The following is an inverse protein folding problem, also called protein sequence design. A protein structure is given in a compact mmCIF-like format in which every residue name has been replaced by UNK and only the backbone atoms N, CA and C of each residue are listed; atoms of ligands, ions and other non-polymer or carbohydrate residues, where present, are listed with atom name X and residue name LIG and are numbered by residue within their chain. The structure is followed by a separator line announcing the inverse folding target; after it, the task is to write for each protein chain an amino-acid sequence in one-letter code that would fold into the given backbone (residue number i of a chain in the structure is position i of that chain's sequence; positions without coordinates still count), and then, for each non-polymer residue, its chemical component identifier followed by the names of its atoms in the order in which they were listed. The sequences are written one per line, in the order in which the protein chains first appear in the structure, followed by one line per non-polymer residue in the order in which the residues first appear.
data_IF_734175842071
#
_entry.id   IF_734175842071
#
_cell.length_a   1.000
_cell.length_b   1.000
_cell.length_c   1.000
_cell.angle_alpha   90.00
_cell.angle_beta   90.00
_cell.angle_gamma   90.00
#
_symmetry.space_group_name_H-M   'P 1'
#
loop_
_entity.id
_entity.type
_entity.pdbx_description
1 polymer ?
#
# COMPACT_ATOMS: atom_id res chain seq x y z
N UNK A 1 -31.20 32.62 20.43
CA UNK A 1 -31.44 31.62 19.16
C UNK A 1 -30.45 30.40 19.62
N UNK A 2 -30.32 29.27 20.01
CA UNK A 2 -29.85 28.29 20.27
C UNK A 2 -29.18 27.87 18.68
N UNK A 3 -28.06 28.36 18.47
CA UNK A 3 -27.14 27.55 16.88
C UNK A 3 -26.50 26.35 17.83
N UNK A 4 -27.59 25.52 17.15
CA UNK A 4 -26.87 23.99 16.95
C UNK A 4 -25.78 23.91 15.67
N UNK A 5 -24.54 23.86 16.70
CA UNK A 5 -23.29 23.71 15.93
C UNK A 5 -23.69 21.93 15.65
N UNK A 6 -24.31 21.66 14.46
CA UNK A 6 -23.65 20.36 13.34
C UNK A 6 -22.30 20.44 13.42
N UNK A 7 -21.79 19.80 14.52
CA UNK A 7 -19.77 19.47 14.30
C UNK A 7 -20.01 18.46 12.96
N UNK A 8 -20.29 19.27 11.93
CA UNK A 8 -19.97 18.29 10.75
C UNK A 8 -18.89 18.47 10.44
N UNK A 9 -18.22 17.21 10.27
CA UNK A 9 -16.69 16.43 10.36
C UNK A 9 -15.91 17.26 9.10
N UNK A 10 -15.37 17.79 9.30
CA UNK A 10 -14.20 18.76 7.98
C UNK A 10 -13.94 17.89 6.80
N UNK A 11 -14.08 18.44 5.30
CA UNK A 11 -13.55 17.39 4.31
C UNK A 11 -12.47 16.69 4.61
N UNK A 12 -11.36 17.88 5.03
CA UNK A 12 -9.97 17.38 5.32
C UNK A 12 -9.84 16.49 6.46
N UNK A 13 -10.51 16.49 7.66
CA UNK A 13 -10.69 15.03 8.46
C UNK A 13 -10.98 13.87 7.77
N UNK A 14 -12.50 13.90 7.00
CA UNK A 14 -12.51 12.78 6.34
C UNK A 14 -11.93 12.36 5.25
N UNK A 15 -11.16 12.56 4.16
CA UNK A 15 -10.55 12.72 3.32
C UNK A 15 -9.07 11.92 4.23
N UNK A 16 -8.22 12.48 5.47
CA UNK A 16 -7.57 12.17 5.88
C UNK A 16 -7.28 10.55 6.38
N UNK A 17 -8.98 10.98 7.37
CA UNK A 17 -9.39 9.53 7.50
C UNK A 17 -9.67 7.99 6.45
N UNK A 18 -10.02 8.45 5.35
CA UNK A 18 -10.13 7.58 4.14
C UNK A 18 -8.84 7.06 3.81
N UNK A 19 -7.72 7.69 3.41
CA UNK A 19 -6.35 7.83 3.20
C UNK A 19 -5.83 6.31 3.80
N UNK A 20 -5.85 6.75 5.51
CA UNK A 20 -5.64 6.35 6.34
C UNK A 20 -5.66 4.92 7.08
N UNK A 21 -7.23 4.96 6.68
CA UNK A 21 -8.02 3.48 7.02
C UNK A 21 -7.05 2.34 6.59
N UNK A 22 -6.72 1.05 7.83
CA UNK A 22 -6.48 -0.29 7.56
C UNK A 22 -7.31 -0.97 7.86
N UNK A 23 -7.61 -1.94 7.29
CA UNK A 23 -8.36 -3.67 7.69
C UNK A 23 -8.20 -4.20 8.87
N UNK A 24 -7.19 -3.78 9.66
CA UNK A 24 -6.46 -4.98 10.63
C UNK A 24 -7.53 -6.19 10.67
N UNK A 25 -7.59 -6.30 11.92
CA UNK A 25 -8.73 -7.31 12.05
C UNK A 25 -9.90 -7.28 11.89
N UNK A 26 -10.41 -6.86 11.12
CA UNK A 26 -11.79 -6.70 10.63
C UNK A 26 -11.82 -7.53 9.10
N UNK A 27 -13.18 -8.18 8.96
CA UNK A 27 -13.06 -9.21 7.68
C UNK A 27 -13.36 -7.90 6.79
N UNK A 28 -13.19 -8.06 5.58
CA UNK A 28 -13.28 -7.35 4.09
C UNK A 28 -14.56 -7.17 3.90
N UNK A 29 -15.41 -7.21 4.50
CA UNK A 29 -16.94 -7.04 4.09
C UNK A 29 -17.03 -5.68 5.21
N UNK A 30 -17.01 -5.57 6.56
CA UNK A 30 -17.43 -4.56 7.09
C UNK A 30 -15.70 -3.89 7.01
N UNK A 31 -14.72 -3.87 6.47
CA UNK A 31 -14.04 -2.91 6.49
C UNK A 31 -14.37 -2.30 5.05
N UNK A 32 -14.68 -3.07 3.82
CA UNK A 32 -15.47 -2.04 2.60
C UNK A 32 -16.65 -0.84 3.20
N UNK A 33 -17.86 -1.58 4.13
CA UNK A 33 -18.55 -0.84 4.48
C UNK A 33 -18.36 0.12 5.35
N UNK A 34 -16.87 0.25 6.23
CA UNK A 34 -16.31 1.57 6.93
C UNK A 34 -15.67 2.42 5.79
N UNK A 35 -15.46 1.57 4.35
CA UNK A 35 -14.61 3.01 3.38
C UNK A 35 -15.89 3.40 2.83
N UNK A 36 -16.81 2.60 2.62
CA UNK A 36 -18.68 3.34 1.93
C UNK A 36 -18.77 4.40 2.54
N UNK A 37 -18.64 4.40 4.17
CA UNK A 37 -19.28 5.37 4.64
C UNK A 37 -18.31 6.45 4.60
N UNK A 38 -17.18 6.22 4.68
CA UNK A 38 -16.12 7.42 4.46
C UNK A 38 -16.57 8.38 3.53
N UNK A 39 -16.25 7.38 2.19
CA UNK A 39 -16.19 8.12 0.74
C UNK A 39 -17.74 8.78 0.62
N UNK A 40 -19.03 8.48 1.64
CA UNK A 40 -20.54 9.09 1.27
C UNK A 40 -20.37 10.37 2.28
N UNK A 41 -19.53 9.93 3.48
CA UNK A 41 -19.30 10.96 4.40
C UNK A 41 -18.78 12.50 3.70
N UNK A 42 -17.61 11.68 2.86
CA UNK A 42 -16.70 12.79 2.49
C UNK A 42 -17.03 13.39 1.18
N UNK A 43 -17.81 12.87 0.55
CA UNK A 43 -18.62 13.32 -0.79
C UNK A 43 -19.63 14.55 -0.53
N UNK A 44 -20.04 14.32 0.55
CA UNK A 44 -21.30 15.19 0.93
C UNK A 44 -20.89 16.37 1.65
N UNK A 45 -20.02 15.93 2.77
CA UNK A 45 -18.66 17.24 2.91
C UNK A 45 -18.56 18.02 2.18
N UNK A 46 -17.65 17.79 1.32
CA UNK A 46 -16.95 18.03 -0.20
C UNK A 46 -17.72 18.76 -1.25
N UNK A 47 -19.26 18.00 -0.90
CA UNK A 47 -19.92 19.19 -2.28
C UNK A 47 -21.14 20.27 -1.29
N UNK A 48 -21.34 20.17 -0.56
CA UNK A 48 -21.32 21.49 0.71
C UNK A 48 -23.08 21.66 -0.10
N UNK A 49 -23.76 21.11 -0.61
CA UNK A 49 -25.03 21.42 -1.00
C UNK A 49 -25.39 21.37 -2.69
N UNK A 50 -23.96 21.49 -3.18
CA UNK A 50 -23.91 21.89 -4.64
C UNK A 50 -24.16 20.41 -5.56
N UNK A 51 -25.26 20.19 -6.65
CA UNK A 51 -25.64 18.72 -6.80
C UNK A 51 -24.54 18.95 -8.28
N UNK A 52 -24.26 19.75 -9.03
CA UNK A 52 -23.26 19.47 -9.98
C UNK A 52 -21.67 19.17 -9.65
N UNK A 53 -21.73 20.09 -8.53
CA UNK A 53 -20.33 19.27 -7.49
C UNK A 53 -20.59 17.75 -7.31
N UNK A 54 -21.66 17.60 -6.77
CA UNK A 54 -21.85 15.88 -6.52
C UNK A 54 -21.39 14.77 -7.32
N UNK A 55 -21.70 15.28 -8.56
CA UNK A 55 -21.38 14.52 -9.68
C UNK A 55 -19.72 14.08 -9.78
N UNK A 56 -19.28 15.30 -10.20
CA UNK A 56 -17.47 14.89 -10.24
C UNK A 56 -16.92 14.72 -9.32
N UNK A 57 -17.63 14.93 -8.02
CA UNK A 57 -16.83 14.72 -6.78
C UNK A 57 -16.87 12.94 -6.09
N UNK A 58 -18.21 12.44 -6.85
CA UNK A 58 -18.96 10.82 -6.88
C UNK A 58 -17.29 10.35 -7.41
N UNK A 59 -17.51 10.54 -8.70
CA UNK A 59 -16.47 9.71 -9.74
C UNK A 59 -14.73 10.19 -8.73
N UNK A 60 -14.27 11.33 -8.69
CA UNK A 60 -13.00 11.24 -7.88
C UNK A 60 -12.70 10.51 -6.71
N UNK A 61 -13.68 10.77 -5.74
CA UNK A 61 -13.64 9.93 -4.52
C UNK A 61 -13.88 8.75 -5.02
N UNK A 62 -14.25 8.03 -5.50
CA UNK A 62 -15.08 6.88 -5.93
C UNK A 62 -13.18 6.14 -6.33
N UNK A 63 -12.86 6.45 -6.86
CA UNK A 63 -11.05 6.30 -7.60
C UNK A 63 -10.00 6.80 -6.00
N UNK A 64 -10.48 7.50 -5.12
CA UNK A 64 -9.81 7.81 -4.02
C UNK A 64 -9.84 6.77 -3.07
N UNK A 65 -11.28 6.12 -2.57
CA UNK A 65 -12.01 5.23 -1.19
C UNK A 65 -11.25 3.98 -2.20
N UNK A 66 -10.95 3.71 -4.08
CA UNK A 66 -10.77 2.31 -4.53
C UNK A 66 -9.12 1.99 -4.04
N UNK A 67 -8.51 2.96 -4.23
CA UNK A 67 -7.09 3.64 -3.72
C UNK A 67 -6.67 3.06 -2.33
N UNK A 68 -7.71 4.02 -1.38
CA UNK A 68 -7.48 3.47 0.28
C UNK A 68 -7.97 2.20 0.57
N UNK A 69 -8.87 1.48 0.04
CA UNK A 69 -9.41 0.43 -0.04
C UNK A 69 -8.09 -0.81 -0.06
N UNK A 70 -7.74 -0.50 -1.19
CA UNK A 70 -6.53 -1.53 -1.71
C UNK A 70 -5.43 -1.03 -1.04
N UNK A 71 -5.32 -0.20 -0.56
CA UNK A 71 -3.64 -0.23 0.42
C UNK A 71 -3.96 -0.31 1.66
N UNK A 72 -5.44 -0.22 1.93
CA UNK A 72 -5.63 -0.65 3.55
C UNK A 72 -5.83 -2.14 3.77
N UNK A 73 -5.71 -3.28 2.70
CA UNK A 73 -6.41 -4.49 3.10
C UNK A 73 -4.87 -4.88 3.32
N UNK A 74 -5.12 -5.74 4.29
CA UNK A 74 -4.34 -6.69 5.33
C UNK A 74 -3.30 -7.77 4.35
N UNK A 75 -3.81 -8.38 3.48
CA UNK A 75 -2.96 -9.74 2.98
C UNK A 75 -2.22 -8.58 1.71
N UNK A 76 -0.85 -8.40 1.96
CA UNK A 76 -0.50 -7.83 0.37
C UNK A 76 -0.33 -8.68 -0.78
N UNK A 77 -0.99 -9.73 -0.66
CA UNK A 77 -1.30 -10.23 -2.47
C UNK A 77 -2.56 -9.71 -3.14
N UNK A 78 -3.33 -9.67 -2.05
CA UNK A 78 -5.07 -8.77 -2.42
C UNK A 78 -4.47 -7.44 -2.73
N UNK A 79 -4.31 -6.80 -1.87
CA UNK A 79 -3.63 -5.67 -2.45
C UNK A 79 -3.09 -5.17 -3.92
N UNK A 80 -2.18 -6.24 -4.47
CA UNK A 80 -1.51 -6.28 -5.44
C UNK A 80 -2.46 -6.87 -6.68
N UNK A 81 -3.19 -8.20 -6.31
CA UNK A 81 -4.27 -8.09 -7.56
C UNK A 81 -5.57 -7.33 -7.65
N UNK A 82 -5.64 -6.52 -6.41
CA UNK A 82 -6.82 -5.65 -6.91
C UNK A 82 -6.30 -3.81 -7.12
N UNK A 83 -5.26 -3.64 -6.92
CA UNK A 83 -4.45 -2.41 -7.67
C UNK A 83 -4.44 -3.33 -9.27
N UNK A 84 -4.07 -4.16 -9.93
CA UNK A 84 -3.59 -4.54 -10.83
C UNK A 84 -5.05 -4.55 -11.51
N UNK A 85 -6.44 -5.38 -11.06
CA UNK A 85 -7.39 -5.25 -11.91
C UNK A 85 -8.36 -4.05 -12.10
N UNK A 86 -7.49 -2.88 -11.27
CA UNK A 86 -7.97 -1.18 -11.75
C UNK A 86 -9.40 -0.99 -11.62
N UNK A 87 -9.99 -1.78 -10.64
CA UNK A 87 -11.72 -1.98 -10.91
C UNK A 87 -12.29 0.05 -10.79
N UNK A 88 -13.38 -0.07 -11.40
CA UNK A 88 -14.28 0.92 -11.61
C UNK A 88 -14.85 2.09 -10.48
N UNK A 89 -16.03 0.86 -9.75
CA UNK A 89 -16.00 1.06 -8.73
C UNK A 89 -15.92 0.24 -7.11
N UNK A 90 -16.11 0.90 -6.07
CA UNK A 90 -15.37 0.35 -4.97
C UNK A 90 -16.31 -1.35 -4.69
N UNK A 91 -17.81 -1.57 -5.15
CA UNK A 91 -18.49 -2.20 -4.67
C UNK A 91 -17.98 -3.69 -5.75
N UNK A 92 -17.40 -3.21 -6.52
CA UNK A 92 -16.88 -4.53 -7.85
C UNK A 92 -15.61 -4.71 -7.15
N UNK A 93 -14.90 -3.73 -6.42
CA UNK A 93 -13.41 -4.00 -5.56
C UNK A 93 -13.65 -4.96 -4.32
N UNK A 94 -15.13 -4.72 -3.00
CA UNK A 94 -15.19 -5.41 -2.35
C UNK A 94 -15.36 -6.98 -2.92
N UNK A 95 -16.22 -7.01 -3.67
CA UNK A 95 -16.53 -8.11 -4.15
C UNK A 95 -15.60 -8.73 -4.62
N UNK A 96 -14.91 -7.98 -5.47
CA UNK A 96 -13.52 -9.14 -6.10
C UNK A 96 -12.60 -9.21 -4.70
N UNK A 97 -12.19 -8.62 -3.59
CA UNK A 97 -11.61 -8.69 -2.68
C UNK A 97 -12.01 -10.24 -2.10
N UNK A 98 -13.76 -10.06 -2.07
CA UNK A 98 -13.98 -11.70 -1.52
C UNK A 98 -13.29 -12.85 -1.72
N UNK A 99 -13.89 -12.67 -3.15
CA UNK A 99 -13.67 -13.67 -4.68
C UNK A 99 -12.21 -14.37 -4.25
N UNK A 100 -11.63 -13.21 -4.31
CA UNK A 100 -9.75 -13.34 -4.31
C UNK A 100 -9.23 -14.22 -2.98
N UNK A 101 -10.06 -13.61 -1.93
CA UNK A 101 -9.22 -14.02 -0.60
C UNK A 101 -9.84 -15.67 -0.24
N UNK A 102 -11.17 -16.12 -0.91
CA UNK A 102 -11.70 -17.44 -0.60
C UNK A 102 -10.75 -18.41 -1.64
N UNK A 103 -10.68 -17.77 -2.94
CA UNK A 103 -9.61 -18.39 -3.64
C UNK A 103 -8.10 -18.88 -3.57
N UNK A 104 -7.78 -17.55 -2.70
CA UNK A 104 -6.09 -18.07 -1.99
C UNK A 104 -6.07 -19.00 -1.05
N UNK A 105 -7.05 -18.99 -0.15
CA UNK A 105 -7.10 -20.24 1.02
C UNK A 105 -7.33 -21.20 0.64
N UNK A 106 -7.84 -21.63 -0.64
CA UNK A 106 -7.48 -22.69 -1.26
C UNK A 106 -6.43 -23.39 -1.94
N UNK A 107 -5.53 -22.38 -2.80
CA UNK A 107 -4.30 -22.61 -3.55
C UNK A 107 -3.63 -22.80 -2.28
N UNK A 108 -2.98 -22.62 -1.23
CA UNK A 108 -2.25 -22.62 -0.58
C UNK A 108 -1.83 -24.28 0.28
N UNK A 109 -2.94 -25.07 -0.31
CA UNK A 109 -2.62 -26.55 -0.18
C UNK A 109 -1.94 -27.04 -1.41
N UNK A 110 -1.66 -26.50 -2.06
CA UNK A 110 -0.18 -26.58 -3.30
C UNK A 110 0.85 -26.13 -2.91
N UNK A 111 1.05 -26.11 -1.50
CA UNK A 111 2.52 -26.11 -1.25
C UNK A 111 3.75 -26.79 -2.01
N UNK A 112 4.21 -26.08 -3.20
CA UNK A 112 5.51 -26.13 -3.75
C UNK A 112 6.78 -26.15 -2.51
N UNK A 113 7.18 -27.54 -2.07
CA UNK A 113 8.02 -27.52 -1.92
C UNK A 113 9.33 -27.06 -2.66
N UNK A 114 9.37 -25.72 -2.65
CA UNK A 114 10.99 -25.07 -3.16
C UNK A 114 11.64 -25.59 -2.81
N UNK A 115 11.93 -26.38 -3.47
CA UNK A 115 13.92 -27.47 -2.56
C UNK A 115 14.66 -26.36 -2.30
N UNK A 116 14.77 -26.49 -0.79
CA UNK A 116 16.49 -25.29 -0.05
C UNK A 116 17.51 -25.83 -0.84
N UNK A 117 17.74 -24.84 -1.72
CA UNK A 117 18.87 -25.10 -2.22
C UNK A 117 19.83 -24.65 -1.18
N UNK A 118 20.04 -24.96 -0.31
CA UNK A 118 21.27 -25.00 0.91
C UNK A 118 22.92 -24.72 -0.14
N UNK A 119 22.84 -23.51 -0.39
CA UNK A 119 24.40 -23.17 -1.29
C UNK A 119 25.05 -23.38 -0.28
N UNK A 120 25.38 -24.32 0.49
CA UNK A 120 26.93 -24.10 1.48
C UNK A 120 28.05 -23.67 0.40
N UNK A 121 28.48 -22.54 0.60
CA UNK A 121 29.81 -22.07 0.13
C UNK A 121 30.43 -21.84 1.08
N UNK A 122 30.87 -23.30 1.46
CA UNK A 122 32.03 -23.36 2.35
C UNK A 122 32.98 -22.20 2.24
N UNK A 123 33.24 -21.31 3.06
CA UNK A 123 34.48 -20.37 2.64
C UNK A 123 35.70 -21.37 2.05
N UNK A 124 36.37 -20.79 0.87
CA UNK A 124 38.20 -21.73 0.78
C UNK A 124 38.47 -20.43 1.34
N UNK A 125 39.31 -20.32 2.63
CA UNK A 125 40.46 -19.09 2.61
C UNK A 125 41.32 -19.47 1.87
N UNK A 126 41.24 -18.32 0.86
CA UNK A 126 42.79 -18.07 0.03
C UNK A 126 43.55 -16.81 0.46
N UNK A 127 44.18 -17.11 1.69
CA UNK A 127 45.04 -15.67 1.87
C UNK A 127 46.70 -15.61 0.93
N UNK A 128 46.10 -14.75 0.05
CA UNK A 128 47.42 -14.10 -0.86
C UNK A 128 47.98 -13.19 0.05
N UNK A 129 48.88 -13.86 1.43
CA UNK A 129 49.76 -13.00 1.63
C UNK A 129 51.26 -13.22 0.89
N UNK A 130 51.98 -11.60 0.79
CA UNK A 130 53.12 -11.39 0.12
C UNK A 130 53.32 -11.47 -1.32
N UNK A 131 53.82 -10.14 -1.92
CA UNK A 131 54.76 -9.75 -2.14
C UNK A 131 54.93 -8.28 -2.31
N UNK A 132 55.87 -8.00 -0.98
CA UNK A 132 56.42 -7.10 -1.45
C UNK A 132 57.17 -6.53 -2.15
N UNK A 133 57.14 -5.73 -3.15
CA UNK A 133 58.13 -4.68 -3.76
C UNK A 133 57.92 -3.30 -4.09
N UNK A 134 57.67 -2.25 -2.67
CA UNK A 134 58.09 -0.78 -3.23
C UNK A 134 59.21 -0.35 -2.91
N UNK A 135 59.93 -0.30 -3.43
CA UNK A 135 61.37 -0.26 -4.11
C UNK A 135 61.42 2.18 -3.64
N UNK A 136 61.95 2.47 -2.88
CA UNK A 136 61.75 3.87 -2.15
C UNK A 136 63.31 3.91 -3.22
N UNK A 137 63.31 4.59 -4.92
CA UNK A 137 64.46 5.42 -4.85
C UNK A 137 63.77 6.83 -5.30
N UNK A 138 64.07 7.66 -4.53
CA UNK A 138 65.02 9.06 -4.65
C UNK A 138 64.72 9.45 -5.81
N UNK A 139 64.58 10.73 -5.27
CA UNK A 139 65.40 11.87 -6.32
C UNK A 139 65.36 13.59 -5.43
N UNK A 140 66.20 13.84 -4.63
CA UNK A 140 65.85 15.24 -4.29
C UNK A 140 65.44 16.15 -4.96
N UNK A 141 65.17 17.09 -4.34
CA UNK A 141 64.99 18.50 -4.63
C UNK A 141 65.97 19.36 -4.71
N UNK A 142 66.78 20.20 -6.09
CA UNK A 142 67.37 20.87 -5.99
C UNK A 142 67.10 22.56 -5.59
N UNK A 143 67.67 23.40 -4.77
CA UNK A 143 67.21 24.60 -4.16
C UNK A 143 68.88 25.05 -4.41
N UNK A 144 68.83 25.63 -5.16
CA UNK A 144 69.67 27.42 -5.45
C UNK A 144 70.33 27.73 -6.87
#
# INVERSE_FOLDING_TARGET
MRRFFLTTKSAASLSTQLVQIRQNNMSIEDFGRKVENLLVELTIAQADGNSEALQILRETNEKLAINAFANGLQNPELRTIIKARNYSKLNEAIRGSKDENASTQSSKVFSLHRGSYHNTVRGSNHNYRDSQRSNYGNFNRHNK
#
